data_IF_554612143602
#
_entry.id   IF_554612143602
#
_cell.length_a   1.000
_cell.length_b   1.000
_cell.length_c   1.000
_cell.angle_alpha   90.00
_cell.angle_beta   90.00
_cell.angle_gamma   90.00
#
_symmetry.space_group_name_H-M   'P 1'
#
loop_
_entity.id
_entity.type
_entity.pdbx_description
1 polymer ?
#
# COMPACT_ATOMS: atom_id res chain seq x y z
N UNK A 1 -70.97 -74.36 25.18
CA UNK A 1 -71.72 -74.47 24.20
C UNK A 1 -71.42 -72.97 22.98
N UNK A 2 -70.56 -73.28 21.97
CA UNK A 2 -70.72 -72.59 20.72
C UNK A 2 -70.90 -70.71 20.75
N UNK A 3 -70.19 -70.28 20.51
CA UNK A 3 -69.77 -69.88 19.28
C UNK A 3 -69.74 -68.68 19.05
N UNK A 4 -68.29 -68.00 18.32
CA UNK A 4 -68.79 -66.63 17.46
C UNK A 4 -67.94 -65.58 17.30
N UNK A 5 -66.39 -65.89 16.52
CA UNK A 5 -65.70 -64.56 16.27
C UNK A 5 -66.81 -64.11 15.06
N UNK A 6 -66.33 -62.11 15.55
CA UNK A 6 -65.96 -61.95 13.92
C UNK A 6 -64.74 -61.00 13.37
N UNK A 7 -64.63 -61.47 12.22
CA UNK A 7 -63.72 -60.74 11.21
C UNK A 7 -62.64 -59.56 11.52
N UNK A 8 -61.51 -59.70 10.97
CA UNK A 8 -60.33 -58.56 10.88
C UNK A 8 -61.03 -57.26 9.95
N UNK A 9 -61.30 -56.24 10.14
CA UNK A 9 -60.97 -54.89 9.53
C UNK A 9 -59.93 -54.46 9.68
N UNK A 10 -59.01 -54.75 8.30
CA UNK A 10 -57.73 -53.85 7.33
C UNK A 10 -57.72 -52.24 7.67
N UNK A 11 -56.64 -51.95 8.92
CA UNK A 11 -56.98 -50.55 8.45
C UNK A 11 -55.27 -50.52 7.56
N UNK A 12 -55.49 -49.95 6.58
CA UNK A 12 -54.26 -49.28 5.32
C UNK A 12 -53.82 -48.83 6.41
N UNK A 13 -52.54 -49.00 5.90
CA UNK A 13 -51.17 -47.61 6.18
C UNK A 13 -51.11 -46.68 5.19
N UNK A 14 -51.81 -45.27 5.78
CA UNK A 14 -51.62 -43.96 4.72
C UNK A 14 -50.07 -43.74 4.81
N UNK A 15 -49.41 -44.10 4.00
CA UNK A 15 -48.32 -43.62 3.54
C UNK A 15 -48.20 -42.58 2.86
N UNK A 16 -47.69 -41.64 3.32
CA UNK A 16 -47.43 -39.66 2.92
C UNK A 16 -46.09 -40.19 2.19
N UNK A 17 -46.95 -40.14 0.80
CA UNK A 17 -46.02 -39.63 -0.01
C UNK A 17 -45.66 -37.94 0.34
N UNK A 18 -44.63 -37.75 0.23
CA UNK A 18 -43.46 -36.55 0.25
C UNK A 18 -43.26 -36.49 -0.88
N UNK A 19 -43.91 -35.09 -1.68
CA UNK A 19 -44.11 -35.09 -2.92
C UNK A 19 -42.47 -34.75 -3.63
N UNK A 20 -42.64 -35.47 -4.63
CA UNK A 20 -41.24 -35.04 -4.73
C UNK A 20 -40.65 -33.74 -5.34
N UNK A 21 -41.48 -32.68 -5.55
CA UNK A 21 -41.51 -31.29 -6.21
C UNK A 21 -41.26 -30.45 -5.24
N UNK A 22 -41.07 -30.82 -3.54
CA UNK A 22 -40.93 -30.19 -2.19
C UNK A 22 -38.87 -30.58 -2.54
N UNK A 23 -38.75 -31.62 -2.71
CA UNK A 23 -37.53 -31.93 -2.40
C UNK A 23 -36.65 -31.30 -3.82
N UNK A 24 -37.22 -31.13 -5.06
CA UNK A 24 -36.57 -30.83 -5.67
C UNK A 24 -36.30 -29.05 -6.05
N UNK A 25 -37.61 -28.29 -5.45
CA UNK A 25 -37.45 -26.82 -4.90
C UNK A 25 -36.34 -26.63 -3.94
N UNK A 26 -36.48 -27.22 -3.11
CA UNK A 26 -35.41 -27.32 -1.95
C UNK A 26 -33.59 -27.53 -2.52
N UNK A 27 -33.77 -28.33 -3.06
CA UNK A 27 -32.39 -28.54 -4.13
C UNK A 27 -31.85 -27.74 -4.66
N UNK A 28 -32.91 -27.11 -5.17
CA UNK A 28 -32.75 -25.83 -6.13
C UNK A 28 -32.62 -24.71 -5.52
N UNK A 29 -33.16 -24.43 -4.28
CA UNK A 29 -32.89 -22.97 -3.40
C UNK A 29 -31.71 -22.83 -2.70
N UNK A 30 -30.90 -24.42 -2.03
CA UNK A 30 -30.09 -24.73 -1.85
C UNK A 30 -28.68 -24.53 -2.94
N UNK A 31 -28.97 -24.88 -3.90
CA UNK A 31 -28.07 -24.90 -5.33
C UNK A 31 -27.99 -22.89 -5.95
N UNK A 32 -28.71 -22.59 -5.82
CA UNK A 32 -29.14 -20.82 -6.09
C UNK A 32 -28.03 -20.25 -4.77
N UNK A 33 -28.85 -20.51 -3.88
CA UNK A 33 -28.05 -19.86 -2.36
C UNK A 33 -26.57 -19.82 -2.53
N UNK A 34 -26.08 -21.49 -2.99
CA UNK A 34 -24.87 -21.62 -3.38
C UNK A 34 -24.44 -20.71 -4.38
N UNK A 35 -24.92 -20.72 -5.56
CA UNK A 35 -24.33 -19.94 -6.57
C UNK A 35 -24.48 -18.88 -6.53
N UNK A 36 -25.44 -17.96 -5.65
CA UNK A 36 -25.56 -16.44 -5.62
C UNK A 36 -24.08 -16.02 -4.70
N UNK A 37 -24.22 -17.08 -3.25
CA UNK A 37 -22.93 -16.83 -2.28
C UNK A 37 -21.74 -16.95 -3.06
N UNK A 38 -21.59 -17.97 -4.05
CA UNK A 38 -20.15 -17.94 -4.96
C UNK A 38 -20.12 -16.51 -5.87
N UNK A 39 -21.11 -16.23 -6.77
CA UNK A 39 -20.96 -15.44 -7.38
C UNK A 39 -20.65 -14.10 -6.25
N UNK A 40 -21.55 -13.69 -4.98
CA UNK A 40 -21.09 -12.62 -4.12
C UNK A 40 -19.98 -12.91 -3.34
N UNK A 41 -19.35 -14.04 -3.01
CA UNK A 41 -17.34 -14.18 -3.09
C UNK A 41 -16.78 -13.83 -4.17
N UNK A 42 -17.21 -14.08 -5.43
CA UNK A 42 -16.56 -14.03 -6.93
C UNK A 42 -16.31 -12.59 -6.80
N UNK A 43 -17.71 -12.02 -6.68
CA UNK A 43 -17.50 -10.56 -6.63
C UNK A 43 -16.54 -9.68 -5.88
N UNK A 44 -16.30 -10.37 -5.00
CA UNK A 44 -15.62 -9.88 -3.89
C UNK A 44 -14.24 -10.48 -3.16
N UNK A 45 -13.67 -11.40 -4.32
CA UNK A 45 -12.57 -12.37 -4.21
C UNK A 45 -11.93 -12.12 -6.18
N UNK A 46 -12.88 -11.38 -6.68
CA UNK A 46 -12.35 -11.83 -8.23
C UNK A 46 -11.57 -10.51 -8.29
N UNK A 47 -10.94 -10.10 -7.28
CA UNK A 47 -9.78 -8.90 -7.52
C UNK A 47 -8.84 -9.08 -7.00
N UNK A 48 -7.59 -9.38 -7.08
CA UNK A 48 -5.98 -9.54 -6.73
C UNK A 48 -5.97 -8.88 -5.60
N UNK A 49 -6.84 -8.62 -4.50
CA UNK A 49 -6.21 -7.84 -3.33
C UNK A 49 -5.28 -8.33 -2.41
N UNK A 50 -4.18 -8.27 -2.87
CA UNK A 50 -2.97 -7.92 -1.93
C UNK A 50 -3.31 -7.24 -1.12
N UNK A 51 -2.86 -7.18 0.32
CA UNK A 51 -3.17 -6.00 1.43
C UNK A 51 -2.06 -5.35 0.95
N UNK A 52 -1.92 -3.90 0.37
CA UNK A 52 -0.58 -3.45 -0.10
C UNK A 52 1.00 -3.48 0.73
N UNK A 53 1.84 -3.42 0.51
CA UNK A 53 3.16 -3.28 1.12
C UNK A 53 3.56 -2.23 0.98
N UNK A 54 3.32 -1.69 2.45
CA UNK A 54 4.26 -0.01 2.70
C UNK A 54 5.40 -1.01 4.12
N UNK A 55 6.31 -0.02 4.44
CA UNK A 55 7.70 -0.54 4.79
C UNK A 55 6.68 -0.87 6.38
N UNK A 56 6.09 -0.08 6.58
CA UNK A 56 4.91 -0.39 7.90
C UNK A 56 3.68 -0.65 7.22
N UNK A 57 2.69 -1.14 7.79
CA UNK A 57 1.56 -1.16 7.92
C UNK A 57 0.48 0.28 7.98
N UNK A 58 -0.74 0.59 7.37
CA UNK A 58 -1.06 1.93 7.28
C UNK A 58 -1.29 2.41 8.63
N UNK A 59 -1.62 1.63 9.87
CA UNK A 59 -2.04 2.40 10.85
C UNK A 59 -0.65 3.30 11.53
N UNK A 60 0.57 2.00 11.17
CA UNK A 60 2.03 2.66 11.50
C UNK A 60 2.08 4.13 10.56
N UNK A 61 1.91 4.42 9.44
CA UNK A 61 1.94 5.36 8.81
C UNK A 61 1.41 6.43 9.51
N UNK A 62 -0.41 6.71 9.63
CA UNK A 62 -1.01 7.10 10.27
C UNK A 62 -0.50 8.06 11.37
N UNK A 63 0.28 6.97 12.65
CA UNK A 63 0.96 7.05 13.58
C UNK A 63 2.43 8.00 13.54
N UNK A 64 2.83 7.87 12.60
CA UNK A 64 4.08 8.60 11.95
C UNK A 64 3.33 10.32 11.92
N UNK A 65 2.44 10.01 11.28
CA UNK A 65 1.94 11.59 11.32
C UNK A 65 1.56 12.16 12.15
N UNK A 66 0.58 11.36 12.98
CA UNK A 66 0.14 12.04 14.57
C UNK A 66 1.22 12.21 15.12
N UNK A 67 2.28 11.83 15.58
CA UNK A 67 3.49 11.70 16.39
C UNK A 67 4.15 13.35 15.59
N UNK A 68 4.35 13.61 14.55
CA UNK A 68 4.75 14.73 13.96
C UNK A 68 3.75 15.75 13.51
N UNK A 69 2.67 15.47 13.82
CA UNK A 69 1.67 16.72 13.84
C UNK A 69 1.63 18.25 14.04
N UNK A 70 1.45 17.57 15.37
CA UNK A 70 1.49 19.32 16.30
C UNK A 70 3.32 20.04 16.14
N UNK A 71 3.96 19.45 16.36
CA UNK A 71 5.36 20.00 16.66
C UNK A 71 6.36 20.10 15.05
N UNK A 72 5.77 19.40 14.31
CA UNK A 72 6.57 19.51 12.85
C UNK A 72 5.92 19.55 11.92
N UNK A 73 4.40 19.11 11.23
CA UNK A 73 3.71 19.11 10.17
C UNK A 73 3.01 20.91 10.43
N UNK A 74 2.03 20.91 11.24
CA UNK A 74 1.62 22.42 11.53
C UNK A 74 2.04 23.69 11.63
N UNK A 75 3.44 23.32 12.16
CA UNK A 75 3.99 25.03 11.81
C UNK A 75 4.43 25.00 10.39
N UNK A 76 5.04 23.95 9.52
CA UNK A 76 5.29 24.13 8.64
C UNK A 76 3.94 24.49 7.45
N UNK A 77 2.85 23.38 7.43
CA UNK A 77 1.44 24.21 6.84
C UNK A 77 1.26 26.15 7.14
N UNK A 78 1.37 26.55 8.44
CA UNK A 78 1.01 27.57 8.83
C UNK A 78 2.42 28.20 8.53
N UNK A 79 3.33 28.10 7.81
CA UNK A 79 4.62 29.10 7.06
C UNK A 79 3.69 29.39 6.19
N UNK A 80 3.59 28.69 5.75
CA UNK A 80 3.00 28.67 3.89
C UNK A 80 1.60 29.18 3.84
N UNK A 81 0.85 28.96 4.64
CA UNK A 81 -0.58 29.29 4.62
C UNK A 81 -1.12 29.94 6.17
N UNK A 82 -0.24 31.27 6.79
CA UNK A 82 -0.56 31.67 7.63
C UNK A 82 -1.97 31.75 8.22
N UNK A 83 -2.96 32.02 7.05
CA UNK A 83 -4.42 33.00 7.49
C UNK A 83 -4.95 31.20 7.59
N UNK A 84 -4.84 29.88 7.72
CA UNK A 84 -5.47 28.83 7.57
C UNK A 84 -5.74 28.30 8.99
N UNK A 85 -7.19 28.12 9.27
CA UNK A 85 -7.75 27.91 10.37
C UNK A 85 -7.78 26.36 11.10
N UNK A 86 -8.44 26.30 12.30
CA UNK A 86 -8.61 24.96 13.06
C UNK A 86 -9.10 23.86 11.81
N UNK A 87 -10.19 24.49 11.50
CA UNK A 87 -11.16 23.13 10.50
C UNK A 87 -10.43 23.06 9.71
N UNK A 88 -9.76 24.27 8.93
CA UNK A 88 -8.83 24.09 7.75
C UNK A 88 -7.50 23.03 8.23
N UNK A 89 -7.30 23.22 9.08
CA UNK A 89 -6.14 22.53 9.56
C UNK A 89 -6.62 20.91 10.09
N UNK A 90 -7.69 20.52 10.33
CA UNK A 90 -7.99 19.51 10.65
C UNK A 90 -8.20 18.70 9.19
N UNK A 91 -9.04 19.28 8.08
CA UNK A 91 -9.15 18.85 7.01
C UNK A 91 -8.08 18.77 6.16
N UNK A 92 -6.49 19.18 6.53
CA UNK A 92 -5.21 19.18 5.92
C UNK A 92 -4.86 18.45 7.04
N UNK A 93 -5.07 17.59 7.84
CA UNK A 93 -4.50 16.17 8.64
C UNK A 93 -5.06 15.12 8.07
N UNK A 94 -6.43 15.03 6.97
CA UNK A 94 -6.98 13.98 6.42
C UNK A 94 -6.07 13.98 5.04
N UNK A 95 -5.79 14.98 4.52
CA UNK A 95 -5.09 14.66 3.49
C UNK A 95 -3.53 14.55 3.56
N UNK A 96 -2.64 14.53 5.02
CA UNK A 96 -1.66 14.35 4.77
C UNK A 96 -1.71 12.67 5.49
N UNK A 97 -2.71 12.44 5.64
CA UNK A 97 -3.14 10.49 6.17
C UNK A 97 -3.49 10.29 4.48
N UNK A 98 -3.57 10.91 3.59
CA UNK A 98 -4.22 10.22 2.29
C UNK A 98 -3.11 10.32 1.65
N UNK A 99 -1.84 11.43 1.89
CA UNK A 99 -0.63 11.15 1.16
C UNK A 99 0.55 10.11 2.04
N UNK A 100 0.56 9.78 3.24
CA UNK A 100 1.17 9.35 3.81
C UNK A 100 1.46 7.66 3.16
N UNK A 101 0.24 7.20 2.90
CA UNK A 101 0.39 5.78 1.91
C UNK A 101 0.01 5.72 0.71
N UNK A 102 0.03 7.04 -0.59
CA UNK A 102 -0.31 7.12 -1.49
C UNK A 102 0.42 6.25 -2.53
N UNK A 103 1.34 5.81 -2.47
CA UNK A 103 2.92 5.38 -2.86
C UNK A 103 2.19 3.85 -3.24
N UNK A 104 1.58 3.07 -2.56
CA UNK A 104 0.92 2.23 -2.61
C UNK A 104 -0.21 1.75 -2.49
N UNK A 105 -0.94 3.29 -3.32
CA UNK A 105 -2.60 2.91 -4.41
C UNK A 105 -2.50 1.94 -4.91
N UNK A 106 -1.36 1.34 -5.53
CA UNK A 106 -1.47 0.31 -7.34
C UNK A 106 -1.85 -1.17 -6.03
N UNK A 107 -1.46 -1.20 -5.23
CA UNK A 107 -1.91 -2.47 -4.09
C UNK A 107 -3.44 -2.41 -3.79
N UNK A 108 -4.60 -1.75 -4.08
CA UNK A 108 -5.43 -1.52 -3.59
C UNK A 108 -6.22 -2.27 -4.97
N UNK A 109 -7.79 -2.44 -4.55
CA UNK A 109 -8.58 -2.55 -5.87
C UNK A 109 -9.23 -2.10 -6.45
N UNK A 110 -8.63 -2.65 -8.30
CA UNK A 110 -8.68 -1.27 -9.37
C UNK A 110 -7.46 -0.46 -9.18
N UNK A 111 -6.30 -0.45 -8.67
CA UNK A 111 -5.17 0.01 -8.38
C UNK A 111 -4.26 -0.94 -9.69
N UNK A 112 -3.15 0.23 -9.47
CA UNK A 112 -1.90 -0.40 -10.50
C UNK A 112 -0.97 -0.97 -9.51
N UNK A 113 -0.26 -2.06 -10.17
CA UNK A 113 1.12 -2.66 -9.36
C UNK A 113 2.34 -1.34 -10.19
N UNK A 114 1.77 -0.96 -11.42
CA UNK A 114 3.19 -0.59 -11.82
C UNK A 114 3.27 1.55 -11.27
N UNK A 115 2.16 1.71 -11.04
CA UNK A 115 2.21 3.01 -10.10
C UNK A 115 2.78 3.05 -9.04
N UNK A 116 2.82 1.79 -7.99
CA UNK A 116 3.23 1.61 -7.22
C UNK A 116 4.91 1.21 -7.15
N UNK A 117 5.67 0.58 -8.03
CA UNK A 117 6.55 0.07 -8.41
C UNK A 117 7.09 1.07 -9.05
N UNK A 118 6.60 2.43 -9.81
CA UNK A 118 7.26 3.48 -9.79
C UNK A 118 7.73 4.17 -8.89
N UNK A 119 6.55 4.28 -7.95
CA UNK A 119 6.77 5.38 -6.97
C UNK A 119 7.59 5.02 -5.91
N UNK A 120 7.56 3.41 -5.66
CA UNK A 120 8.51 3.30 -4.58
C UNK A 120 10.12 2.65 -5.30
N UNK A 121 10.13 2.51 -6.61
CA UNK A 121 11.31 1.98 -7.41
C UNK A 121 12.13 2.68 -8.18
N UNK A 122 11.58 3.67 -8.76
CA UNK A 122 11.96 4.60 -10.04
C UNK A 122 11.73 6.05 -9.46
N UNK A 123 12.61 6.80 -9.48
CA UNK A 123 12.77 8.03 -8.89
C UNK A 123 11.94 8.21 -8.22
N UNK A 124 12.06 8.05 -6.93
CA UNK A 124 10.84 7.62 -5.54
C UNK A 124 10.93 8.80 -5.28
N UNK A 125 12.08 9.64 -5.21
CA UNK A 125 12.66 10.98 -4.53
C UNK A 125 11.80 11.84 -5.51
N UNK A 126 12.33 12.33 -6.75
CA UNK A 126 11.68 13.21 -7.96
C UNK A 126 10.32 12.96 -7.71
N UNK A 127 9.72 12.03 -7.27
CA UNK A 127 8.10 11.57 -7.15
C UNK A 127 7.62 12.34 -6.14
N UNK A 128 8.29 12.63 -4.87
CA UNK A 128 7.54 13.38 -3.59
C UNK A 128 8.17 15.14 -3.88
N UNK A 129 9.07 15.50 -4.33
CA UNK A 129 9.33 16.76 -4.73
C UNK A 129 8.40 17.34 -5.86
N UNK A 130 8.56 16.50 -6.75
CA UNK A 130 7.15 16.81 -7.56
C UNK A 130 5.95 17.28 -7.30
N UNK A 131 5.46 15.94 -6.00
CA UNK A 131 3.92 16.54 -5.28
C UNK A 131 4.06 17.65 -4.49
N UNK A 132 5.59 18.44 -3.71
CA UNK A 132 5.73 19.39 -2.78
C UNK A 132 5.84 20.22 -3.87
N UNK A 133 6.07 20.61 -5.19
CA UNK A 133 6.74 21.65 -5.76
C UNK A 133 5.29 21.89 -6.65
N UNK A 134 4.36 20.92 -7.13
CA UNK A 134 3.30 21.13 -7.79
C UNK A 134 1.95 21.33 -6.66
N UNK A 135 2.41 21.54 -5.41
CA UNK A 135 0.90 22.20 -4.51
C UNK A 135 0.99 23.11 -4.67
N UNK A 136 -0.10 23.50 -5.00
CA UNK A 136 -1.39 24.87 -5.32
C UNK A 136 -1.41 25.83 -3.90
N UNK A 137 -2.49 24.70 -3.05
CA UNK A 137 -2.64 25.28 -1.92
C UNK A 137 -2.73 24.20 -0.89
N UNK A 138 -3.63 24.37 0.54
CA UNK A 138 -2.93 23.74 1.76
C UNK A 138 -3.19 22.27 1.79
N UNK A 139 -4.29 22.00 1.08
CA UNK A 139 -4.64 20.48 1.00
C UNK A 139 -3.78 19.92 0.52
N UNK A 140 -3.41 20.08 -0.68
CA UNK A 140 -2.00 19.42 -2.05
C UNK A 140 -1.03 19.89 -0.86
N UNK A 141 -0.56 20.54 -0.29
CA UNK A 141 0.81 20.55 0.36
C UNK A 141 0.40 19.40 1.58
N UNK A 142 -0.37 19.85 2.15
CA UNK A 142 -0.57 19.09 3.55
C UNK A 142 -0.52 17.23 2.88
N UNK A 143 -1.05 16.81 1.60
CA UNK A 143 -1.39 15.54 0.81
C UNK A 143 0.34 15.17 0.46
N UNK A 144 1.33 16.26 0.13
CA UNK A 144 2.43 15.80 -0.17
C UNK A 144 3.48 15.85 0.62
N UNK A 145 3.31 16.70 2.12
CA UNK A 145 3.70 16.08 3.35
C UNK A 145 3.63 15.11 3.80
N UNK A 146 2.50 14.39 3.78
CA UNK A 146 2.24 12.58 4.15
C UNK A 146 2.84 12.17 2.81
N UNK A 147 3.20 12.23 1.53
CA UNK A 147 3.68 11.32 0.48
C UNK A 147 5.60 11.48 1.12
N UNK A 148 5.99 12.36 1.84
CA UNK A 148 7.19 12.50 2.32
C UNK A 148 7.02 12.27 3.43
N UNK A 149 6.33 11.75 4.47
CA UNK A 149 6.27 10.55 5.41
C UNK A 149 6.75 9.44 5.16
N UNK A 150 5.59 9.35 3.80
CA UNK A 150 5.88 7.63 3.41
C UNK A 150 6.95 6.87 2.72
N UNK A 151 8.23 8.23 1.90
CA UNK A 151 9.03 8.08 1.92
C UNK A 151 10.36 7.98 3.05
N UNK A 152 10.21 8.76 4.05
CA UNK A 152 10.99 8.40 5.14
C UNK A 152 10.72 6.91 5.88
N UNK A 153 9.68 6.98 5.90
CA UNK A 153 8.84 5.14 6.81
C UNK A 153 9.93 4.20 5.81
N UNK A 154 9.43 4.22 4.49
CA UNK A 154 9.44 2.78 3.70
C UNK A 154 11.10 2.65 3.49
N UNK A 155 11.88 3.76 3.41
CA UNK A 155 13.36 3.75 3.24
C UNK A 155 14.33 3.48 4.54
N UNK A 156 13.54 3.88 5.81
CA UNK A 156 14.24 3.57 6.98
C UNK A 156 13.16 1.87 7.62
N UNK A 157 12.13 1.87 7.42
CA UNK A 157 11.22 1.15 7.57
C UNK A 157 11.60 -0.35 7.46
N UNK A 158 11.81 -0.40 5.95
CA UNK A 158 11.97 -1.94 5.56
C UNK A 158 13.29 -2.31 6.08
N UNK A 159 14.50 -1.38 5.52
CA UNK A 159 15.81 -1.66 6.05
C UNK A 159 16.03 -2.28 7.22
N UNK A 160 15.53 -1.52 8.38
CA UNK A 160 15.49 -1.60 10.08
C UNK A 160 15.19 -2.54 10.23
N UNK A 161 13.87 -3.28 10.09
CA UNK A 161 12.54 -3.78 10.86
C UNK A 161 12.11 -4.60 9.62
N UNK A 162 11.50 -4.60 8.81
CA UNK A 162 10.31 -5.41 8.26
C UNK A 162 11.43 -6.50 7.27
N UNK A 163 12.15 -6.63 6.54
CA UNK A 163 12.68 -7.36 6.07
C UNK A 163 14.00 -8.20 6.59
N UNK A 164 14.09 -7.38 8.22
CA UNK A 164 14.99 -8.33 9.22
C UNK A 164 13.91 -9.35 10.15
N UNK A 165 12.75 -8.31 10.45
CA UNK A 165 11.56 -9.24 11.19
C UNK A 165 11.00 -10.61 10.34
N UNK A 166 11.07 -10.33 8.74
CA UNK A 166 10.54 -11.36 8.21
C UNK A 166 11.41 -12.80 8.24
N UNK A 167 12.68 -12.09 8.38
CA UNK A 167 13.92 -13.59 8.35
C UNK A 167 13.92 -13.63 9.98
N UNK A 168 13.52 -13.49 10.89
CA UNK A 168 13.45 -13.89 12.36
C UNK A 168 11.72 -14.45 12.56
N UNK A 169 10.89 -14.13 11.55
CA UNK A 169 9.76 -14.76 11.90
C UNK A 169 9.51 -15.87 11.17
N UNK A 170 10.31 -16.18 9.98
CA UNK A 170 10.10 -16.93 9.12
C UNK A 170 11.27 -17.86 8.59
N UNK A 171 11.84 -18.56 9.42
CA UNK A 171 13.09 -19.18 9.36
C UNK A 171 13.08 -19.90 8.27
N UNK A 172 12.37 -20.61 7.70
CA UNK A 172 12.52 -21.12 5.96
C UNK A 172 12.94 -20.30 4.82
N UNK A 173 12.70 -18.69 5.97
CA UNK A 173 12.61 -18.19 4.37
C UNK A 173 14.25 -17.43 5.08
N UNK A 174 14.64 -17.09 6.00
CA UNK A 174 16.15 -16.74 6.24
C UNK A 174 16.80 -17.67 5.62
N UNK A 175 16.42 -18.88 5.79
CA UNK A 175 17.74 -20.27 5.20
C UNK A 175 18.09 -20.04 3.87
N UNK A 176 16.76 -19.46 3.20
CA UNK A 176 16.71 -19.44 1.73
C UNK A 176 17.37 -17.72 1.05
N UNK A 177 16.92 -17.02 2.32
CA UNK A 177 17.31 -15.44 1.43
C UNK A 177 18.69 -14.95 2.72
N UNK A 178 18.43 -15.47 3.81
CA UNK A 178 19.82 -15.18 4.53
C UNK A 178 18.69 -14.10 5.78
N UNK A 179 19.72 -13.55 6.24
CA UNK A 179 19.08 -12.45 7.49
C UNK A 179 18.34 -11.56 6.97
N UNK A 180 18.32 -10.82 5.87
CA UNK A 180 17.53 -9.79 5.60
C UNK A 180 16.17 -10.59 4.22
N UNK A 181 15.48 -10.49 4.26
CA UNK A 181 14.06 -10.83 3.67
C UNK A 181 13.00 -9.84 2.69
N UNK A 182 13.59 -9.56 1.58
CA UNK A 182 12.99 -8.48 0.96
C UNK A 182 11.52 -8.19 0.28
N UNK A 183 10.81 -7.99 0.47
CA UNK A 183 9.17 -7.56 -0.21
C UNK A 183 9.32 -8.49 -1.44
N UNK A 184 10.14 -7.70 -2.78
CA UNK A 184 10.44 -8.99 -3.64
C UNK A 184 10.91 -10.75 -3.80
N UNK A 185 11.55 -11.07 -2.60
CA UNK A 185 11.53 -12.15 -2.47
C UNK A 185 10.61 -12.61 -1.62
N UNK A 186 9.73 -12.28 -1.06
CA UNK A 186 8.54 -13.20 -0.69
C UNK A 186 7.61 -11.74 -0.15
N UNK A 187 6.49 -11.04 -0.87
CA UNK A 187 5.47 -10.01 -0.91
C UNK A 187 4.61 -10.88 0.33
N UNK A 188 4.52 -11.65 0.59
CA UNK A 188 2.89 -12.12 1.48
C UNK A 188 3.23 -12.39 2.86
N UNK A 189 5.13 -12.46 3.24
CA UNK A 189 5.47 -12.97 4.33
C UNK A 189 5.43 -11.22 4.58
N UNK A 190 6.00 -10.34 3.96
CA UNK A 190 6.21 -9.15 4.19
C UNK A 190 4.96 -8.25 4.94
N UNK A 191 4.01 -8.32 3.97
CA UNK A 191 2.24 -7.86 4.59
C UNK A 191 1.70 -8.77 5.59
N UNK A 192 2.50 -10.07 5.93
CA UNK A 192 1.83 -10.27 7.25
C UNK A 192 2.43 -9.84 8.22
N UNK A 193 4.20 -9.56 8.27
CA UNK A 193 4.93 -8.86 9.22
C UNK A 193 4.16 -7.39 9.40
N UNK A 194 4.21 -6.71 8.30
CA UNK A 194 3.57 -5.18 8.87
C UNK A 194 2.22 -5.29 9.61
N UNK A 195 1.42 -6.14 8.78
CA UNK A 195 -0.58 -6.18 9.61
C UNK A 195 -0.10 -6.56 10.56
N UNK A 196 0.70 -7.55 11.32
CA UNK A 196 0.87 -8.08 12.46
C UNK A 196 1.22 -6.87 13.40
N UNK A 197 2.35 -6.40 12.79
CA UNK A 197 2.25 -4.84 14.12
C UNK A 197 1.42 -3.90 14.20
N UNK A 198 0.51 -4.21 12.89
CA UNK A 198 -0.97 -3.09 13.40
C UNK A 198 -1.42 -3.70 13.95
N UNK A 199 -1.66 -5.05 14.57
CA UNK A 199 -2.25 -5.44 15.11
C UNK A 199 -1.72 -5.58 16.23
N UNK A 200 -0.89 -5.63 16.85
CA UNK A 200 0.06 -5.48 17.78
C UNK A 200 -0.49 -4.42 18.51
N UNK A 201 0.11 -3.55 17.63
CA UNK A 201 -0.20 -2.21 18.25
C UNK A 201 -1.18 -1.80 18.87
N UNK A 202 -2.54 -2.18 18.16
CA UNK A 202 -4.08 -1.85 18.13
C UNK A 202 -4.70 -2.71 19.58
N UNK A 203 -4.00 -3.75 19.62
CA UNK A 203 -4.00 -4.56 20.70
C UNK A 203 -3.02 -3.84 22.06
N UNK A 204 -2.63 -3.18 21.92
CA UNK A 204 -2.03 -2.38 23.04
C UNK A 204 -2.36 -0.75 23.32
N UNK A 205 -3.29 -0.41 22.53
CA UNK A 205 -3.91 0.80 22.78
C UNK A 205 -3.23 1.49 22.15
N UNK A 206 -2.10 1.30 21.45
CA UNK A 206 -1.75 2.73 20.63
C UNK A 206 -2.29 3.40 19.60
N UNK A 207 -2.54 2.59 19.20
CA UNK A 207 -3.28 2.76 17.72
C UNK A 207 -5.18 3.08 18.05
N UNK A 208 -5.34 4.02 17.68
CA UNK A 208 -6.98 4.30 17.53
C UNK A 208 -7.67 4.36 16.00
N UNK A 209 -8.04 3.25 15.22
CA UNK A 209 -8.46 2.65 13.91
C UNK A 209 -9.62 4.09 14.31
N UNK A 210 -10.37 4.17 15.11
CA UNK A 210 -11.83 4.70 14.26
C UNK A 210 -11.51 5.77 15.25
N UNK A 211 -10.75 7.04 15.85
CA UNK A 211 -10.45 7.84 15.87
C UNK A 211 -9.66 8.59 14.28
N UNK A 212 -9.20 7.92 13.56
CA UNK A 212 -8.74 7.75 12.22
C UNK A 212 -9.91 8.73 11.31
N UNK A 213 -10.55 7.17 11.41
CA UNK A 213 -11.85 7.13 10.44
C UNK A 213 -13.02 8.34 10.82
N UNK A 214 -13.26 8.28 12.27
CA UNK A 214 -14.94 9.31 12.57
C UNK A 214 -14.35 10.49 12.93
N UNK A 215 -13.10 11.13 13.02
CA UNK A 215 -12.81 12.62 13.53
C UNK A 215 -12.04 13.10 12.48
N UNK A 216 -11.06 12.64 11.85
CA UNK A 216 -10.41 13.09 10.62
C UNK A 216 -10.44 12.56 9.51
N UNK A 217 -10.75 11.92 9.24
CA UNK A 217 -11.28 11.10 7.86
C UNK A 217 -9.82 10.29 6.80
N UNK A 218 -10.00 10.43 6.12
CA UNK A 218 -8.64 10.28 4.77
C UNK A 218 -8.90 10.70 3.65
N UNK A 219 -8.40 11.47 3.08
CA UNK A 219 -8.61 12.17 1.66
C UNK A 219 -7.26 11.92 0.60
N UNK A 220 -7.68 11.86 -0.85
CA UNK A 220 -6.71 11.78 -1.96
C UNK A 220 -6.58 13.20 -2.76
N UNK A 221 -5.94 14.08 -2.46
CA UNK A 221 -5.30 15.23 -3.43
C UNK A 221 -5.53 14.60 -5.12
N UNK A 222 -6.40 14.48 -5.53
CA UNK A 222 -6.21 13.37 -7.21
C UNK A 222 -5.55 14.88 -8.12
N UNK A 223 -5.87 16.09 -7.80
CA UNK A 223 -5.15 16.98 -8.91
C UNK A 223 -3.54 17.12 -8.36
N UNK A 224 -2.94 17.52 -7.88
CA UNK A 224 -1.66 17.48 -7.57
C UNK A 224 -1.18 16.35 -7.57
N UNK A 225 -1.36 14.53 -7.44
CA UNK A 225 -1.11 13.27 -7.30
C UNK A 225 -0.68 13.34 -9.18
N UNK A 226 -2.37 13.61 -9.62
CA UNK A 226 -1.69 14.03 -11.41
C UNK A 226 -1.10 14.41 -12.12
N UNK A 227 -0.57 15.13 -11.79
CA UNK A 227 0.38 16.60 -11.98
C UNK A 227 1.74 16.12 -11.88
N UNK A 228 1.84 15.74 -10.62
CA UNK A 228 3.68 15.34 -10.28
C UNK A 228 3.60 13.45 -10.70
N UNK A 229 2.63 13.53 -10.72
CA UNK A 229 3.07 11.56 -11.92
C UNK A 229 3.46 11.94 -13.32
N UNK A 230 2.64 13.32 -13.74
CA UNK A 230 2.82 12.99 -15.29
C UNK A 230 4.45 13.90 -15.30
N UNK A 231 4.67 15.19 -14.56
CA UNK A 231 6.05 15.34 -14.86
C UNK A 231 6.94 14.92 -14.37
N UNK A 232 6.90 13.83 -13.44
CA UNK A 232 8.25 12.92 -13.13
C UNK A 232 8.16 11.70 -13.99
N UNK A 233 7.14 11.12 -14.44
CA UNK A 233 7.34 10.28 -15.52
C UNK A 233 6.45 9.99 -16.94
N UNK A 234 6.46 11.43 -17.57
CA UNK A 234 6.11 11.48 -18.41
C UNK A 234 5.18 11.25 -19.00
N UNK A 235 4.08 10.46 -18.13
CA UNK A 235 3.04 9.41 -18.78
C UNK A 235 1.67 9.96 -17.85
N UNK A 236 0.55 10.07 -18.49
CA UNK A 236 -0.39 10.01 -17.63
C UNK A 236 -1.50 9.44 -16.50
N UNK A 237 -1.45 9.48 -15.70
CA UNK A 237 -2.04 8.08 -14.68
C UNK A 237 -3.03 7.20 -15.05
N UNK A 238 -3.94 7.88 -15.91
CA UNK A 238 -4.84 7.26 -16.82
C UNK A 238 -4.41 6.04 -17.75
N UNK A 239 -3.23 6.22 -18.55
CA UNK A 239 -2.51 5.42 -18.90
C UNK A 239 -2.13 3.87 -18.22
N UNK A 240 -2.14 4.43 -16.73
CA UNK A 240 -1.45 3.27 -15.62
C UNK A 240 -2.59 2.56 -15.52
N UNK A 241 -3.75 3.73 -14.98
CA UNK A 241 -5.00 3.05 -14.59
C UNK A 241 -6.57 2.64 -15.25
N UNK A 242 -7.06 1.69 -15.16
CA UNK A 242 -7.99 1.66 -15.52
C UNK A 242 -9.09 2.52 -15.84
N UNK A 243 -9.36 3.28 -13.69
CA UNK A 243 -10.06 4.44 -13.79
C UNK A 243 -9.31 5.08 -12.86
N UNK A 244 -8.48 6.02 -12.73
CA UNK A 244 -7.99 6.79 -11.51
C UNK A 244 -9.08 6.79 -10.30
N UNK A 245 -10.00 7.36 -10.73
CA UNK A 245 -11.19 7.66 -9.62
C UNK A 245 -11.59 6.33 -8.90
N UNK A 246 -11.72 5.01 -9.65
CA UNK A 246 -12.23 4.14 -8.65
C UNK A 246 -10.74 3.59 -8.17
N UNK A 247 -9.81 3.60 -8.79
CA UNK A 247 -8.64 3.53 -7.60
C UNK A 247 -8.56 4.08 -6.57
N UNK A 248 -8.76 5.17 -6.61
CA UNK A 248 -8.86 6.39 -5.72
C UNK A 248 -9.89 5.67 -4.32
N UNK A 249 -10.89 6.10 -5.03
CA UNK A 249 -12.14 5.47 -4.53
C UNK A 249 -12.36 3.91 -3.54
N UNK A 250 -11.44 3.20 -3.90
CA UNK A 250 -11.40 2.02 -3.05
C UNK A 250 -10.01 1.53 -2.48
N UNK A 251 -9.06 2.76 -2.73
CA UNK A 251 -7.77 2.81 -1.96
C UNK A 251 -8.49 3.66 -0.47
N UNK A 252 -8.82 4.43 -0.54
CA UNK A 252 -9.67 4.96 0.65
C UNK A 252 -10.99 4.43 1.45
N UNK A 253 -11.02 3.51 0.74
CA UNK A 253 -12.24 2.60 1.29
C UNK A 253 -11.87 1.48 2.35
N UNK A 254 -10.59 1.05 1.91
CA UNK A 254 -9.79 0.08 2.36
C UNK A 254 -8.82 0.87 3.52
N UNK A 255 -8.19 1.75 3.06
CA UNK A 255 -7.53 2.15 4.26
C UNK A 255 -8.12 2.90 5.44
N UNK A 256 -9.33 3.81 4.61
CA UNK A 256 -10.42 4.25 5.88
C UNK A 256 -11.03 3.12 6.95
N UNK A 257 -11.75 1.91 6.28
CA UNK A 257 -12.51 1.14 7.00
C UNK A 257 -12.46 -0.16 6.57
N UNK A 258 -11.70 -0.59 6.16
CA UNK A 258 -11.51 -1.78 5.97
C UNK A 258 -10.43 -2.38 6.54
N UNK A 259 -9.38 -2.25 6.33
CA UNK A 259 -8.24 -2.10 7.35
C UNK A 259 -8.42 -2.13 8.97
N UNK A 260 -8.81 -0.55 9.26
CA UNK A 260 -9.04 -0.50 10.40
C UNK A 260 -9.83 -1.72 11.51
N UNK A 261 -10.68 -2.17 10.48
CA UNK A 261 -11.75 -3.08 11.11
C UNK A 261 -11.33 -4.22 11.50
N UNK A 262 -10.58 -4.83 9.86
CA UNK A 262 -9.95 -6.15 9.75
C UNK A 262 -9.20 -6.59 11.30
N UNK A 263 -7.94 -5.13 11.00
CA UNK A 263 -7.03 -5.33 12.47
C UNK A 263 -7.55 -5.81 13.38
N UNK A 264 -8.86 -5.00 14.44
CA UNK A 264 -9.78 -5.33 15.46
C UNK A 264 -9.80 -6.85 15.56
N UNK A 265 -10.26 -7.27 14.28
CA UNK A 265 -10.67 -8.77 14.26
C UNK A 265 -9.63 -9.50 13.96
N UNK A 266 -8.78 -9.00 13.41
CA UNK A 266 -7.41 -9.79 13.57
C UNK A 266 -7.06 -10.05 14.96
N UNK A 267 -7.00 -9.09 15.70
CA UNK A 267 -6.47 -9.13 17.40
C UNK A 267 -7.78 -9.88 18.23
N UNK A 268 -8.84 -10.36 17.50
CA UNK A 268 -9.67 -10.38 18.67
C UNK A 268 -9.27 -12.42 18.22
N UNK A 269 -9.49 -12.52 16.88
CA UNK A 269 -8.49 -13.89 16.39
C UNK A 269 -7.61 -14.44 17.29
N UNK A 270 -6.60 -13.56 17.32
CA UNK A 270 -5.06 -14.09 17.57
C UNK A 270 -4.66 -13.39 19.31
N UNK A 271 -5.93 -13.00 19.63
CA UNK A 271 -5.56 -12.39 21.43
C UNK A 271 -5.01 -13.89 22.21
N UNK A 272 -5.00 -14.71 22.41
CA UNK A 272 -4.39 -15.73 23.67
C UNK A 272 -3.56 -15.36 22.64
N UNK A 273 -2.75 -15.73 21.48
CA UNK A 273 -1.50 -16.00 20.69
C UNK A 273 -0.37 -14.59 21.57
N UNK A 274 -1.36 -13.34 21.11
CA UNK A 274 -0.83 -12.00 21.18
C UNK A 274 -0.42 -12.24 23.04
N UNK A 275 -1.25 -12.17 23.69
CA UNK A 275 -1.19 -12.14 25.33
C UNK A 275 0.17 -13.80 25.42
N UNK A 276 -0.17 -14.68 25.07
CA UNK A 276 0.69 -15.39 25.36
C UNK A 276 2.58 -15.77 24.61
N UNK A 277 2.70 -14.63 23.76
CA UNK A 277 4.03 -14.35 22.72
C UNK A 277 4.87 -13.37 24.17
N UNK A 278 3.73 -12.07 24.82
CA UNK A 278 4.72 -11.72 25.70
C UNK A 278 3.89 -11.52 26.99
N UNK A 279 4.07 -12.25 27.82
CA UNK A 279 3.17 -11.71 29.47
C UNK A 279 3.92 -10.81 30.55
N UNK A 280 4.80 -10.24 30.07
CA UNK A 280 5.49 -9.19 30.75
C UNK A 280 5.85 -7.83 30.30
N UNK A 281 4.80 -7.53 29.01
CA UNK A 281 5.03 -6.38 28.58
C UNK A 281 4.12 -5.60 29.55
N UNK A 282 4.98 -4.16 29.71
CA UNK A 282 4.27 -2.79 30.95
C UNK A 282 4.10 -1.93 29.64
N UNK A 283 3.06 -1.58 29.10
CA UNK A 283 2.80 -0.17 28.54
C UNK A 283 3.76 1.34 28.73
N UNK A 284 4.75 0.61 29.36
CA UNK A 284 5.49 1.77 29.66
C UNK A 284 6.67 2.45 28.48
N UNK A 285 7.03 0.66 27.64
CA UNK A 285 7.91 0.82 26.70
C UNK A 285 7.69 1.29 25.50
N UNK A 286 6.70 1.29 24.57
CA UNK A 286 6.44 1.52 23.51
C UNK A 286 6.81 2.47 22.83
N UNK A 287 6.30 3.33 23.42
CA UNK A 287 6.26 4.98 22.30
C UNK A 287 7.60 6.10 23.22
N UNK A 288 8.35 5.52 22.96
CA UNK A 288 9.11 6.70 23.21
C UNK A 288 9.09 8.53 22.85
N UNK A 289 8.40 8.76 22.01
CA UNK A 289 8.40 10.22 21.49
C UNK A 289 6.73 10.31 20.97
N UNK A 290 5.71 9.51 20.93
CA UNK A 290 4.72 10.11 20.90
C UNK A 290 4.13 10.03 21.96
N UNK A 291 3.87 11.84 22.14
CA UNK A 291 3.26 12.24 23.47
C UNK A 291 2.12 11.84 23.90
N UNK A 292 1.73 10.46 24.81
CA UNK A 292 1.04 9.83 24.87
C UNK A 292 -0.28 10.82 25.95
N UNK A 293 0.58 11.34 26.51
CA UNK A 293 -0.89 12.66 26.70
C UNK A 293 -0.98 14.00 25.39
N UNK A 294 -0.45 13.77 24.74
CA UNK A 294 -0.97 14.76 22.94
C UNK A 294 -2.04 14.31 22.67
N UNK A 295 -1.94 13.05 22.57
CA UNK A 295 -2.69 11.71 21.49
C UNK A 295 -3.86 11.79 22.59
N UNK A 296 -3.74 11.03 23.54
CA UNK A 296 -4.87 11.19 24.47
C UNK A 296 -5.76 12.70 24.90
N UNK A 297 -5.06 13.76 24.69
CA UNK A 297 -5.52 15.31 25.12
C UNK A 297 -6.49 15.17 23.70
N UNK A 298 -6.02 15.03 22.31
CA UNK A 298 -6.17 15.38 21.38
C UNK A 298 -7.24 14.13 20.25
N UNK A 299 -7.39 12.57 21.41
CA UNK A 299 -8.18 12.10 20.74
C UNK A 299 -8.81 11.28 21.54
N UNK A 300 -8.34 11.08 22.97
CA UNK A 300 -9.23 10.35 23.31
C UNK A 300 -9.19 8.81 24.03
N UNK A 301 -9.28 8.68 24.84
CA UNK A 301 -9.02 6.86 25.02
C UNK A 301 -9.98 5.73 24.04
N UNK A 302 -10.68 6.02 23.15
CA UNK A 302 -11.49 5.52 22.31
C UNK A 302 -11.15 3.98 21.92
N UNK A 303 -10.80 3.31 22.72
CA UNK A 303 -10.23 1.93 22.38
C UNK A 303 -12.03 0.84 22.68
N UNK A 304 -12.28 0.87 21.28
CA UNK A 304 -13.57 0.42 21.18
C UNK A 304 -14.10 -1.05 21.14
N UNK A 305 -13.90 -2.09 22.01
CA UNK A 305 -13.78 -3.41 22.06
C UNK A 305 -14.80 -4.02 20.98
N UNK A 306 -14.45 -5.07 19.99
CA UNK A 306 -14.90 -5.45 19.35
C UNK A 306 -17.09 -5.74 19.48
N UNK A 307 -17.76 -5.10 18.15
CA UNK A 307 -19.12 -5.70 18.79
C UNK A 307 -19.43 -7.12 18.24
N UNK A 308 -20.04 -7.69 18.35
CA UNK A 308 -21.39 -8.45 17.77
C UNK A 308 -21.17 -9.32 16.59
N UNK A 309 -21.10 -8.29 15.85
CA UNK A 309 -20.91 -8.49 14.04
C UNK A 309 -19.53 -8.78 13.95
N UNK A 310 -18.71 -7.76 14.57
CA UNK A 310 -17.11 -7.95 14.67
C UNK A 310 -16.94 -9.30 14.80
N UNK A 311 -17.00 -9.73 15.88
CA UNK A 311 -17.21 -11.08 15.90
C UNK A 311 -17.73 -12.44 14.98
N UNK A 312 -18.71 -12.07 15.17
CA UNK A 312 -19.52 -12.74 14.04
C UNK A 312 -18.66 -12.88 12.57
N UNK A 313 -17.80 -11.70 12.35
CA UNK A 313 -17.28 -11.65 10.97
C UNK A 313 -15.70 -12.76 11.35
N UNK A 314 -14.83 -12.23 12.56
CA UNK A 314 -14.20 -13.03 12.99
C UNK A 314 -14.10 -14.55 13.01
N UNK A 315 -15.48 -14.91 13.01
CA UNK A 315 -15.63 -16.65 13.60
C UNK A 315 -16.39 -17.32 11.66
N UNK A 316 -16.50 -16.21 10.76
CA UNK A 316 -16.56 -16.53 10.26
C UNK A 316 -15.07 -16.44 9.07
N UNK A 317 -14.30 -15.77 9.14
CA UNK A 317 -13.22 -15.24 8.54
C UNK A 317 -12.08 -16.48 8.52
N UNK A 318 -12.17 -17.65 10.30
CA UNK A 318 -11.70 -18.32 10.59
C UNK A 318 -12.00 -19.25 9.93
N UNK A 319 -12.72 -19.86 9.43
CA UNK A 319 -13.12 -21.20 8.48
C UNK A 319 -12.76 -20.55 6.85
N UNK A 320 -12.30 -19.83 6.57
CA UNK A 320 -12.26 -19.22 5.30
C UNK A 320 -10.52 -19.67 5.10
N UNK A 321 -9.95 -20.28 3.89
CA UNK A 321 -8.71 -20.40 3.69
C UNK A 321 -7.98 -19.13 3.21
N UNK A 322 -6.51 -18.97 3.80
CA UNK A 322 -6.00 -17.63 3.68
C UNK A 322 -5.02 -17.59 2.80
N UNK A 323 -5.76 -17.47 1.79
CA UNK A 323 -5.04 -16.95 0.41
C UNK A 323 -5.49 -15.85 -0.32
N UNK A 324 -4.77 -15.39 -1.19
CA UNK A 324 -5.19 -14.72 -1.82
C UNK A 324 -5.24 -12.78 -0.81
N UNK A 325 -6.22 -12.34 -1.05
CA UNK A 325 -6.44 -11.32 0.15
C UNK A 325 -6.34 -11.42 1.25
N UNK A 326 -6.81 -13.01 2.06
CA UNK A 326 -6.90 -13.16 3.40
C UNK A 326 -5.34 -13.43 3.68
N UNK A 327 -4.59 -13.26 2.49
CA UNK A 327 -3.49 -13.97 3.37
C UNK A 327 -2.59 -13.19 4.79
N UNK A 328 -2.71 -11.91 4.93
CA UNK A 328 -2.41 -11.25 5.92
C UNK A 328 -3.04 -11.69 7.19
N UNK A 329 -4.22 -11.93 7.02
CA UNK A 329 -4.39 -12.63 8.41
C UNK A 329 -4.32 -14.52 8.66
N UNK A 330 -2.99 -14.53 8.46
CA UNK A 330 -2.19 -15.72 8.26
C UNK A 330 -0.45 -15.32 9.23
N UNK A 331 -0.91 -13.77 9.66
CA UNK A 331 0.18 -13.49 10.39
C UNK A 331 0.71 -14.22 11.23
N UNK A 332 1.66 -14.06 12.03
CA UNK A 332 2.25 -14.51 13.30
C UNK A 332 2.25 -13.29 13.86
N UNK A 333 2.13 -13.56 15.21
CA UNK A 333 2.08 -12.14 16.67
C UNK A 333 4.02 -11.77 16.48
N UNK A 334 4.35 -10.52 16.53
CA UNK A 334 5.63 -9.91 17.32
C UNK A 334 6.19 -11.01 17.90
N UNK A 335 7.32 -11.10 17.68
CA UNK A 335 8.27 -11.86 19.36
C UNK A 335 8.44 -10.17 19.85
N UNK A 336 8.95 -10.31 21.03
CA UNK A 336 9.51 -9.12 21.84
C UNK A 336 11.11 -8.72 21.16
N UNK A 337 11.57 -9.33 20.54
CA UNK A 337 13.34 -9.26 19.76
C UNK A 337 12.20 -8.46 18.37
N UNK A 338 11.15 -8.57 17.27
CA UNK A 338 11.05 -8.05 16.72
C UNK A 338 10.62 -6.95 17.04
N UNK A 339 9.36 -6.58 17.79
CA UNK A 339 8.64 -5.71 18.50
C UNK A 339 9.89 -4.44 18.77
N UNK A 340 10.59 -5.25 19.17
CA UNK A 340 11.81 -4.52 19.77
C UNK A 340 12.57 -3.34 18.55
N UNK A 341 13.04 -4.24 17.97
CA UNK A 341 13.52 -3.84 16.35
C UNK A 341 12.70 -2.46 14.95
N UNK A 342 10.77 -3.08 15.58
CA UNK A 342 10.10 -2.32 14.76
C UNK A 342 10.06 -0.72 15.47
N UNK A 343 9.78 -1.11 17.20
CA UNK A 343 9.65 0.20 17.84
C UNK A 343 11.31 1.28 17.70
N UNK A 344 12.17 0.23 17.61
CA UNK A 344 13.73 1.62 17.18
C UNK A 344 13.41 1.71 15.96
N UNK A 345 13.01 1.11 14.68
CA UNK A 345 12.68 2.19 13.81
C UNK A 345 11.71 2.60 13.41
N UNK A 346 10.53 2.96 14.22
CA UNK A 346 10.13 3.39 14.14
C UNK A 346 10.09 5.04 15.04
N UNK A 347 11.02 5.14 15.85
CA UNK A 347 11.77 6.51 15.95
C UNK A 347 12.67 7.04 14.90
N UNK A 348 13.70 5.76 14.48
CA UNK A 348 14.59 6.34 13.23
C UNK A 348 14.06 7.23 12.30
N UNK A 349 12.51 6.61 11.92
CA UNK A 349 11.67 7.02 11.01
C UNK A 349 11.48 8.46 11.50
N UNK A 350 10.98 8.62 12.60
CA UNK A 350 10.21 9.85 12.51
C UNK A 350 11.08 10.74 13.13
N UNK A 351 12.36 10.47 13.40
CA UNK A 351 13.41 11.47 13.78
C UNK A 351 14.09 12.18 12.07
N UNK A 352 14.02 10.71 11.34
CA UNK A 352 14.42 11.31 9.23
C UNK A 352 13.02 11.50 9.29
N UNK A 353 12.03 11.83 9.20
CA UNK A 353 10.73 12.58 8.80
C UNK A 353 10.97 14.18 9.45
N UNK A 354 11.19 14.02 10.62
CA UNK A 354 11.31 15.62 11.36
C UNK A 354 12.34 16.19 10.20
N UNK A 355 13.78 15.61 9.99
CA UNK A 355 14.80 16.11 9.35
C UNK A 355 14.15 16.40 8.17
N UNK A 356 13.94 15.89 7.21
CA UNK A 356 13.46 15.81 5.91
C UNK A 356 12.14 17.38 5.89
N UNK A 357 11.15 17.65 6.99
CA UNK A 357 10.54 18.37 7.30
C UNK A 357 11.27 19.57 7.75
N UNK A 358 11.97 19.67 8.39
CA UNK A 358 13.08 21.09 8.88
C UNK A 358 13.76 21.33 7.46
N UNK A 359 14.45 19.97 6.51
CA UNK A 359 14.54 20.76 5.07
C UNK A 359 14.07 21.44 4.49
N UNK A 360 12.74 21.09 4.35
CA UNK A 360 11.50 21.28 3.19
C UNK A 360 11.36 22.84 3.72
N UNK A 361 11.48 23.17 5.08
CA UNK A 361 11.11 24.45 5.82
C UNK A 361 11.90 25.36 5.38
N UNK A 362 13.29 24.86 5.42
CA UNK A 362 14.73 25.92 4.94
C UNK A 362 14.84 25.95 3.72
N UNK A 363 13.93 25.34 2.88
CA UNK A 363 13.97 24.98 1.47
C UNK A 363 15.56 24.47 0.87
N UNK A 364 15.91 23.61 1.30
CA UNK A 364 16.82 23.02 1.05
C UNK A 364 16.75 21.67 0.84
N UNK A 365 15.44 20.94 0.91
CA UNK A 365 15.25 19.67 0.93
C UNK A 365 15.80 18.95 -0.40
N UNK A 366 16.76 18.11 -0.07
CA UNK A 366 16.67 16.99 -1.58
C UNK A 366 16.64 15.51 -0.86
N UNK A 367 15.65 14.70 -2.37
CA UNK A 367 15.33 13.29 -1.58
C UNK A 367 15.84 12.81 -3.06
N UNK A 368 16.67 11.72 -2.63
CA UNK A 368 17.56 10.55 -3.24
C UNK A 368 16.67 9.71 -3.59
N UNK A 369 16.51 9.17 -4.95
CA UNK A 369 16.30 8.43 -5.63
C UNK A 369 16.07 7.05 -4.95
N UNK A 370 15.85 6.39 -3.84
CA UNK A 370 15.88 5.59 -2.69
C UNK A 370 14.90 4.54 -3.45
N UNK A 371 15.85 3.10 -3.67
CA UNK A 371 14.70 1.98 -3.54
C UNK A 371 14.14 1.98 -2.10
N UNK A 372 12.64 2.06 -1.95
CA UNK A 372 12.13 1.79 -0.29
C UNK A 372 12.23 0.80 0.24
N UNK A 373 12.04 -0.79 -0.44
CA UNK A 373 12.18 -2.11 -0.06
C UNK A 373 14.04 -2.03 1.03
N UNK A 374 15.01 -1.16 0.24
CA UNK A 374 16.33 -1.39 0.86
C UNK A 374 16.70 -0.64 1.24
N UNK A 375 16.43 0.64 1.21
CA UNK A 375 16.76 2.46 1.79
C UNK A 375 18.23 2.64 1.23
N UNK A 376 18.42 1.40 -0.22
CA UNK A 376 19.97 2.32 -0.73
C UNK A 376 19.28 2.89 -1.82
N UNK A 377 20.37 4.20 -2.51
CA UNK A 377 20.30 4.36 -4.03
C UNK A 377 19.49 3.48 -5.25
N UNK A 378 18.54 3.71 -6.01
CA UNK A 378 17.94 2.37 -6.33
C UNK A 378 19.43 2.29 -7.99
N UNK A 379 19.73 1.60 -8.11
CA UNK A 379 20.81 0.81 -9.02
C UNK A 379 20.43 -0.21 -9.73
N UNK A 380 21.32 0.23 -11.08
CA UNK A 380 20.79 -1.16 -12.02
C UNK A 380 21.26 -2.40 -12.25
N UNK A 381 20.55 -3.40 -11.97
CA UNK A 381 20.66 -5.07 -11.48
C UNK A 381 20.70 -5.52 -10.26
N UNK A 382 19.91 -4.35 -9.02
CA UNK A 382 20.51 -4.49 -8.01
C UNK A 382 19.10 -5.56 -7.20
N UNK A 383 17.97 -4.57 -7.57
CA UNK A 383 16.70 -4.66 -7.11
C UNK A 383 15.72 -5.32 -8.69
N UNK A 384 15.21 -6.64 -8.53
CA UNK A 384 14.64 -7.38 -9.78
C UNK A 384 13.42 -6.43 -10.58
N UNK A 385 12.98 -5.76 -9.02
CA UNK A 385 11.39 -4.56 -9.57
C UNK A 385 11.45 -3.79 -10.21
N UNK A 386 12.85 -3.10 -9.28
CA UNK A 386 13.72 -1.73 -10.02
C UNK A 386 13.52 -2.13 -11.60
N UNK A 387 14.82 -3.14 -12.07
CA UNK A 387 14.87 -3.20 -13.41
C UNK A 387 13.52 -3.64 -14.24
N UNK A 388 12.61 -4.15 -13.83
CA UNK A 388 11.43 -4.76 -14.65
C UNK A 388 10.81 -3.04 -14.27
N UNK A 389 10.24 -2.75 -13.60
CA UNK A 389 9.74 -1.19 -13.78
C UNK A 389 10.21 -0.03 -14.67
N UNK A 390 12.04 0.09 -14.59
CA UNK A 390 12.27 0.71 -15.57
C UNK A 390 12.05 0.21 -17.47
N UNK A 391 12.48 -0.84 -17.22
CA UNK A 391 11.92 -1.58 -18.71
C UNK A 391 10.45 -0.97 -18.91
N UNK A 392 9.64 -1.55 -18.33
CA UNK A 392 8.21 -0.83 -18.32
C UNK A 392 7.68 0.81 -18.72
N UNK A 393 8.62 1.18 -17.69
CA UNK A 393 8.61 2.61 -18.56
C UNK A 393 9.08 2.88 -19.45
N UNK A 394 10.24 2.53 -19.95
CA UNK A 394 10.60 2.77 -21.06
C UNK A 394 9.94 2.42 -22.37
N UNK A 395 8.94 1.57 -22.22
CA UNK A 395 8.77 1.14 -23.45
C UNK A 395 7.18 2.02 -23.38
N UNK A 396 6.38 2.45 -21.99
CA UNK A 396 5.60 3.31 -21.80
C UNK A 396 6.20 4.69 -22.75
N UNK A 397 7.33 5.31 -22.61
CA UNK A 397 7.80 6.59 -22.99
C UNK A 397 8.35 6.62 -24.38
N UNK A 398 8.05 5.41 -25.17
CA UNK A 398 9.02 5.01 -26.26
C UNK A 398 8.04 5.65 -27.56
N UNK A 399 6.87 5.93 -27.38
CA UNK A 399 6.11 6.15 -28.50
C UNK A 399 5.55 7.67 -28.65
N UNK A 400 6.15 8.23 -26.85
CA UNK A 400 5.86 9.70 -26.39
C UNK A 400 6.74 10.69 -26.03
N UNK A 401 6.76 11.68 -25.99
CA UNK A 401 7.43 12.94 -26.00
C UNK A 401 8.00 12.44 -24.34
N UNK A 402 8.80 12.24 -23.89
CA UNK A 402 9.56 12.12 -22.46
C UNK A 402 10.06 13.41 -22.13
N UNK A 403 10.12 14.14 -21.05
CA UNK A 403 10.78 15.05 -20.67
C UNK A 403 12.50 15.05 -20.43
N UNK A 404 13.80 16.09 -20.85
CA UNK A 404 14.99 15.78 -21.14
C UNK A 404 15.18 15.19 -19.51
N UNK A 405 14.74 15.18 -18.76
CA UNK A 405 15.15 14.62 -16.92
C UNK A 405 14.77 12.94 -17.17
N UNK A 406 13.47 12.48 -17.61
CA UNK A 406 13.20 11.18 -17.29
C UNK A 406 13.88 10.52 -18.62
N UNK A 407 14.01 11.29 -19.70
CA UNK A 407 15.14 10.44 -20.38
C UNK A 407 16.25 10.58 -20.08
N UNK A 408 17.01 11.59 -19.72
CA UNK A 408 18.43 11.27 -19.55
C UNK A 408 18.54 10.12 -17.88
N UNK A 409 18.05 10.12 -17.12
CA UNK A 409 17.47 9.03 -15.94
C UNK A 409 17.57 7.76 -16.44
N UNK A 410 16.81 7.69 -17.86
CA UNK A 410 16.58 6.32 -18.47
C UNK A 410 17.76 5.63 -18.91
N UNK A 411 18.19 6.47 -19.53
CA UNK A 411 19.76 6.37 -20.46
C UNK A 411 20.82 6.41 -19.38
N UNK A 412 20.78 6.75 -18.39
CA UNK A 412 21.93 6.52 -17.00
C UNK A 412 21.85 5.55 -16.68
N UNK A 413 20.29 4.95 -16.14
CA UNK A 413 20.04 3.52 -15.92
C UNK A 413 20.45 2.44 -16.36
N UNK A 414 20.26 2.60 -17.88
CA UNK A 414 21.13 1.76 -18.78
C UNK A 414 22.27 1.83 -19.59
N UNK A 415 23.18 2.98 -18.94
CA UNK A 415 24.39 3.17 -19.45
C UNK A 415 25.33 1.87 -19.25
N UNK A 416 25.49 1.09 -18.65
CA UNK A 416 26.43 0.25 -18.02
C UNK A 416 25.44 -0.86 -18.76
N UNK A 417 24.84 -2.01 -19.76
CA UNK A 417 24.71 -3.09 -20.48
C UNK A 417 25.21 -4.42 -20.33
N UNK A 418 26.13 -4.00 -19.30
CA UNK A 418 26.96 -5.31 -18.51
C UNK A 418 26.47 -5.46 -17.43
N UNK A 419 25.86 -5.05 -17.07
CA UNK A 419 25.04 -5.00 -15.42
C UNK A 419 23.81 -6.05 -15.48
N UNK A 420 24.00 -6.69 -14.13
CA UNK A 420 22.65 -8.14 -14.47
C UNK A 420 21.15 -7.61 -14.09
N UNK A 421 20.71 -6.94 -14.80
CA UNK A 421 19.57 -7.10 -14.80
C UNK A 421 18.39 -7.67 -15.43
N UNK A 422 17.33 -7.90 -14.27
CA UNK A 422 16.38 -9.05 -13.91
C UNK A 422 15.82 -9.40 -15.43
N UNK A 423 15.73 -8.35 -16.15
CA UNK A 423 15.10 -8.66 -17.59
C UNK A 423 15.85 -9.38 -18.95
N UNK A 424 16.85 -9.41 -18.30
CA UNK A 424 17.91 -10.16 -19.50
C UNK A 424 17.62 -12.19 -18.95
N UNK A 425 16.96 -12.32 -17.96
CA UNK A 425 16.81 -13.56 -17.83
C UNK A 425 15.49 -14.23 -18.98
N UNK A 426 14.95 -13.09 -19.23
CA UNK A 426 14.07 -13.19 -20.62
C UNK A 426 14.38 -12.96 -22.06
N UNK A 427 15.26 -13.02 -22.70
CA UNK A 427 15.45 -13.12 -23.98
C UNK A 427 14.92 -11.79 -24.71
N UNK A 428 13.61 -12.10 -24.98
CA UNK A 428 12.41 -11.46 -25.65
C UNK A 428 12.47 -10.50 -24.88
N UNK A 429 11.88 -10.17 -23.73
CA UNK A 429 12.07 -9.12 -22.81
C UNK A 429 13.29 -8.08 -22.54
N UNK A 430 14.57 -8.48 -23.07
CA UNK A 430 15.98 -7.85 -22.93
C UNK A 430 16.12 -7.10 -24.33
N UNK A 431 15.46 -7.95 -25.39
CA UNK A 431 15.71 -7.71 -26.89
C UNK A 431 14.80 -6.27 -26.65
N UNK A 432 13.70 -6.17 -26.36
CA UNK A 432 12.52 -5.11 -26.46
C UNK A 432 13.32 -4.06 -25.87
N UNK A 433 14.12 -4.43 -24.39
CA UNK A 433 14.88 -2.97 -24.01
C UNK A 433 15.64 -2.40 -25.01
N UNK A 434 16.41 -3.00 -25.63
CA UNK A 434 17.24 -2.83 -26.53
C UNK A 434 17.33 -2.29 -27.73
N UNK A 435 16.52 -2.67 -27.84
CA UNK A 435 15.45 -1.73 -29.44
C UNK A 435 15.12 -0.48 -29.12
N UNK A 436 14.14 -0.40 -27.64
CA UNK A 436 13.65 0.86 -26.98
C UNK A 436 14.82 2.18 -26.67
N UNK A 437 15.62 1.38 -26.32
CA UNK A 437 17.33 2.37 -25.55
C UNK A 437 17.82 3.14 -27.00
N UNK A 438 17.51 2.24 -28.04
CA UNK A 438 17.89 2.98 -29.54
C UNK A 438 17.08 3.81 -30.20
N UNK A 439 15.81 3.55 -29.81
CA UNK A 439 14.97 4.71 -30.40
C UNK A 439 14.84 5.65 -29.15
N UNK A 440 15.22 5.47 -28.40
CA UNK A 440 14.77 6.62 -27.31
C UNK A 440 15.92 7.33 -27.30
N UNK A 441 17.60 6.69 -27.70
CA UNK A 441 18.35 7.50 -28.30
C UNK A 441 18.37 8.30 -29.54
N UNK A 442 17.64 7.71 -30.52
CA UNK A 442 17.88 8.66 -31.81
C UNK A 442 16.76 9.60 -31.51
N UNK A 443 16.16 9.57 -31.11
CA UNK A 443 14.99 10.66 -30.28
C UNK A 443 15.19 11.96 -29.81
N UNK A 444 16.71 11.73 -29.37
CA UNK A 444 17.42 12.32 -28.64
C UNK A 444 18.71 13.29 -29.71
N UNK A 445 19.10 12.56 -30.58
CA UNK A 445 20.13 13.52 -31.17
C UNK A 445 19.39 15.01 -31.96
N UNK A 446 19.36 16.15 -31.92
CA UNK A 446 19.53 16.98 -32.99
C UNK A 446 18.95 16.81 -34.01
N UNK A 447 17.89 16.69 -34.51
CA UNK A 447 17.48 16.99 -36.20
C UNK A 447 18.86 17.53 -36.67
N UNK A 448 19.03 17.33 -37.61
CA UNK A 448 20.51 18.29 -38.08
C UNK A 448 19.20 18.52 -39.31
N UNK A 449 19.54 20.36 -39.09
CA UNK A 449 18.46 21.15 -40.25
C UNK A 449 19.40 20.53 -41.78
N UNK A 450 18.78 20.12 -42.19
CA UNK A 450 19.51 20.23 -44.08
C UNK A 450 18.96 21.33 -44.66
N UNK A 451 18.81 22.48 -44.09
CA UNK A 451 18.60 23.96 -44.59
C UNK A 451 19.83 24.52 -44.88
N UNK A 452 20.65 23.86 -46.24
CA UNK A 452 21.19 24.61 -46.97
C UNK A 452 20.10 25.44 -47.91
N UNK A 453 20.66 26.70 -47.74
CA UNK A 453 19.56 27.70 -48.08
C UNK A 453 20.07 27.79 -50.22
N UNK A 454 19.29 27.86 -51.23
CA UNK A 454 19.93 27.84 -52.13
C UNK A 454 20.94 28.65 -53.24
N UNK A 455 22.19 28.15 -53.01
CA UNK A 455 22.71 29.45 -53.50
C UNK A 455 22.20 30.22 -55.08
N UNK A 456 22.27 31.59 -54.27
CA UNK A 456 21.84 32.83 -55.37
C UNK A 456 22.53 33.08 -56.33
N UNK A 457 22.49 32.50 -57.33
CA UNK A 457 22.84 33.17 -58.75
C UNK A 457 23.19 34.69 -58.77
N UNK A 458 24.47 35.36 -58.69
CA UNK A 458 24.51 36.87 -59.21
C UNK A 458 24.79 36.26 -60.54
N UNK A 459 23.86 37.16 -61.06
CA UNK A 459 23.06 37.57 -62.38
C UNK A 459 24.59 39.06 -62.80
N UNK A 460 25.55 39.11 -63.07
CA UNK A 460 26.14 39.73 -63.99
C UNK A 460 24.73 40.75 -64.93
N UNK A 461 25.24 42.53 -64.67
CA UNK A 461 25.36 43.21 -64.89
C UNK A 461 25.87 44.22 -64.09
#
# INVERSE_FOLDING_TARGET
MRAGLPQLCNLGMAGKQVSAATKTTLTRNVLHARVCLSFILGLFFGTNFVPGCAGYGVLTHEAIIDAAWKDSIVPLLLKRFPNATPEELLQAHAYVYGGAIIQDMGYYPFGSQFFSDLTHYVRSGDFVIALLEESKDLNEYAFALGALAHYAADTSGHPLATNRSVAMMYPKLAKKYGPVVTYEDKPSAHSQVEFGFDVDQVAEGHYAPKAYHDLIGFKVSKAVLERAFAKTYSIEMSSVFGSVDLAIGSYRHAVATVIPRTTKVAWHLKKKQIQNSDPSETRKKYIYNISRSGYRKDWGDVYEKPDFFARLKAFFLRLLPKVGPLSALAFHPPTPAVEQLYMHSFNETLDHYRLLLLAQQEGRLQLPNDNFDTGELTEPGTYRLTDKSYAKLLDKVNDKPASSDLRQNILDFYADLGKPYATKKNPTEWQNVLRELEALKAASAPKMTTDNPPATKLAKR
#
